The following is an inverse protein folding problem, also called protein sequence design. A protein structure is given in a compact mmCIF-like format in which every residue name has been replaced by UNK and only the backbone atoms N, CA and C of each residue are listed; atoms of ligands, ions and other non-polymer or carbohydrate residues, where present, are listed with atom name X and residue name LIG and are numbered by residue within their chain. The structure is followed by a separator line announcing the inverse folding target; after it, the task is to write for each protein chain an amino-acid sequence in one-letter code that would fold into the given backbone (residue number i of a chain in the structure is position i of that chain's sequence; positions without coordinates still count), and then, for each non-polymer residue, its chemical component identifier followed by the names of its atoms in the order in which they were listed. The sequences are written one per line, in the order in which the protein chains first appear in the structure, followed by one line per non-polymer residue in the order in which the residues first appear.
data_IF_323292163818
#
_entry.id   IF_323292163818
#
_cell.length_a   1.000
_cell.length_b   1.000
_cell.length_c   1.000
_cell.angle_alpha   90.00
_cell.angle_beta   90.00
_cell.angle_gamma   90.00
#
_symmetry.space_group_name_H-M   'P 1'
#
loop_
_entity.id
_entity.type
_entity.pdbx_description
1 polymer ?
#
# COMPACT_ATOMS: atom_id res chain seq x y z
N UNK A 1 -11.73 -13.56 12.16
CA UNK A 1 -13.34 -13.59 12.49
C UNK A 1 -13.76 -12.33 12.21
N UNK A 2 -13.52 -11.49 11.28
CA UNK A 2 -13.81 -10.18 10.29
C UNK A 2 -13.96 -9.86 8.66
N UNK A 3 -14.14 -11.33 8.24
CA UNK A 3 -14.38 -11.35 6.67
C UNK A 3 -15.64 -10.56 6.21
N UNK A 4 -16.69 -9.81 6.93
CA UNK A 4 -17.66 -9.88 6.83
C UNK A 4 -18.35 -8.46 7.27
N UNK A 5 -17.35 -7.63 7.56
CA UNK A 5 -17.93 -6.32 8.48
C UNK A 5 -17.55 -5.50 8.13
N UNK A 6 -16.49 -4.98 6.66
CA UNK A 6 -16.16 -3.85 5.94
C UNK A 6 -16.76 -3.96 4.60
N UNK A 7 -16.84 -2.43 4.52
CA UNK A 7 -16.61 -1.37 4.91
C UNK A 7 -17.89 -0.89 6.17
N UNK A 8 -18.92 -1.41 6.20
CA UNK A 8 -20.04 -1.32 6.78
C UNK A 8 -20.24 -0.96 8.15
N UNK A 9 -19.62 -1.82 8.78
CA UNK A 9 -19.37 -1.28 10.54
C UNK A 9 -18.27 -0.83 10.66
N UNK A 10 -17.10 -0.90 9.95
CA UNK A 10 -15.82 -0.02 10.31
C UNK A 10 -15.42 1.13 9.62
N UNK A 11 -16.28 2.22 8.95
CA UNK A 11 -15.85 3.15 8.43
C UNK A 11 -14.91 4.10 8.80
N UNK A 12 -14.27 4.21 9.57
CA UNK A 12 -13.26 4.73 10.24
C UNK A 12 -12.08 4.20 10.35
N UNK A 13 -12.14 2.88 10.22
CA UNK A 13 -10.82 1.82 10.07
C UNK A 13 -9.72 2.58 8.67
N UNK A 14 -10.48 2.47 7.57
CA UNK A 14 -9.38 2.66 6.38
C UNK A 14 -8.86 4.05 6.70
N UNK A 15 -9.97 5.23 6.96
CA UNK A 15 -8.98 6.37 7.12
C UNK A 15 -8.06 5.92 8.34
N UNK A 16 -8.18 5.62 9.32
CA UNK A 16 -7.40 5.39 10.75
C UNK A 16 -5.98 4.80 10.19
N UNK A 17 -6.10 4.14 8.85
CA UNK A 17 -4.95 2.86 8.44
C UNK A 17 -4.44 3.85 7.21
N UNK A 18 -5.02 4.72 6.95
CA UNK A 18 -4.42 5.43 5.85
C UNK A 18 -3.75 6.79 6.12
N UNK A 19 -4.12 7.43 7.94
CA UNK A 19 -3.17 8.19 8.39
C UNK A 19 -2.17 7.81 8.67
N UNK A 20 -1.95 6.61 9.11
CA UNK A 20 -0.42 5.68 9.65
C UNK A 20 0.49 5.68 8.84
N UNK A 21 -0.18 5.51 6.96
CA UNK A 21 1.01 5.40 6.11
C UNK A 21 2.02 6.62 5.91
N UNK A 22 2.94 6.37 7.07
CA UNK A 22 4.06 7.56 7.11
C UNK A 22 5.23 6.71 7.69
N UNK A 23 6.39 7.34 7.28
CA UNK A 23 7.65 6.41 7.90
C UNK A 23 7.65 7.17 8.95
N UNK A 24 7.39 8.51 9.93
CA UNK A 24 6.76 8.86 11.54
C UNK A 24 6.60 8.10 12.21
N UNK A 25 5.42 7.08 11.92
CA UNK A 25 4.23 6.51 12.17
C UNK A 25 5.15 5.21 13.15
N UNK A 26 5.10 5.15 14.38
CA UNK A 26 5.19 4.22 15.03
C UNK A 26 4.19 2.42 15.28
N UNK A 27 3.58 2.86 14.32
CA UNK A 27 2.25 1.65 14.21
C UNK A 27 2.34 1.58 12.38
N UNK A 28 3.10 1.88 11.91
CA UNK A 28 3.14 1.28 10.28
C UNK A 28 3.13 -0.09 10.31
N UNK A 29 4.36 -0.59 10.42
CA UNK A 29 4.46 -2.09 10.58
C UNK A 29 2.71 -2.84 10.94
N UNK A 30 2.51 -2.39 11.57
CA UNK A 30 0.86 -3.12 12.04
C UNK A 30 0.03 -2.64 11.18
N UNK A 31 -0.07 -1.23 10.56
CA UNK A 31 -0.97 -0.54 9.42
C UNK A 31 -0.48 -1.25 8.08
N UNK A 32 0.34 -1.59 7.63
CA UNK A 32 0.91 -2.28 6.43
C UNK A 32 0.32 -3.71 6.49
N UNK A 33 0.74 -4.55 7.17
CA UNK A 33 0.21 -5.86 7.91
C UNK A 33 -1.52 -5.83 7.77
N UNK A 34 -2.49 -5.26 8.55
CA UNK A 34 -3.38 -5.21 8.60
C UNK A 34 -4.27 -4.64 6.97
N UNK A 35 -3.83 -3.81 6.71
CA UNK A 35 -4.05 -3.07 5.28
C UNK A 35 -3.45 -4.46 4.38
N UNK A 36 -2.60 -5.39 3.91
CA UNK A 36 -2.10 -6.71 2.91
C UNK A 36 -3.61 -7.68 3.33
N UNK A 37 -3.57 -7.78 4.62
CA UNK A 37 -4.84 -8.83 5.16
C UNK A 37 -6.06 -8.75 4.64
N UNK A 38 -6.41 -7.00 5.11
CA UNK A 38 -8.09 -6.62 4.62
C UNK A 38 -7.88 -6.99 2.80
N UNK A 39 -6.93 -6.17 2.09
CA UNK A 39 -6.87 -6.31 0.67
C UNK A 39 -6.23 -7.66 0.25
N UNK A 40 -6.17 -8.78 0.67
CA UNK A 40 -5.84 -10.21 0.70
C UNK A 40 -7.72 -10.31 0.24
N UNK A 41 -8.34 -9.77 0.87
CA UNK A 41 -10.02 -9.88 0.20
C UNK A 41 -10.34 -9.92 -0.94
N UNK A 42 -9.80 -8.77 -1.77
CA UNK A 42 -9.90 -8.61 -3.19
C UNK A 42 -9.68 -9.56 -4.08
N UNK A 43 -8.45 -9.92 -4.05
CA UNK A 43 -7.81 -10.92 -4.48
C UNK A 43 -8.64 -12.09 -4.90
N UNK A 44 -8.84 -12.69 -3.84
CA UNK A 44 -9.83 -14.03 -3.70
C UNK A 44 -11.10 -14.44 -3.79
N UNK A 45 -11.76 -13.19 -3.96
CA UNK A 45 -13.52 -13.26 -4.22
C UNK A 45 -13.72 -12.92 -5.49
N UNK A 46 -14.91 -13.33 -6.00
CA UNK A 46 -15.37 -13.27 -7.38
C UNK A 46 -15.52 -11.74 -7.52
N UNK A 47 -15.50 -11.77 -8.62
CA UNK A 47 -15.76 -9.71 -9.23
C UNK A 47 -17.32 -9.70 -9.11
N UNK A 48 -17.71 -8.70 -8.21
CA UNK A 48 -19.25 -8.34 -7.80
C UNK A 48 -19.32 -7.06 -7.23
N UNK A 49 -20.46 -6.22 -8.33
CA UNK A 49 -20.67 -4.85 -7.79
C UNK A 49 -20.64 -4.24 -6.19
N UNK A 50 -20.40 -5.05 -5.02
CA UNK A 50 -19.90 -5.09 -4.13
C UNK A 50 -18.81 -4.58 -3.35
N UNK A 51 -18.01 -5.90 -3.90
CA UNK A 51 -16.44 -6.13 -3.71
C UNK A 51 -16.28 -4.85 -4.15
N UNK A 52 -16.49 -4.51 -5.37
CA UNK A 52 -15.98 -2.87 -6.28
C UNK A 52 -16.06 -1.90 -5.58
N UNK A 53 -17.58 -1.55 -4.96
CA UNK A 53 -17.67 -0.56 -3.87
C UNK A 53 -16.46 -0.11 -3.23
N UNK A 54 -16.44 -1.72 -2.51
CA UNK A 54 -15.16 -1.71 -0.84
C UNK A 54 -14.20 -1.31 -1.71
N UNK A 55 -13.64 -1.79 -2.81
CA UNK A 55 -12.21 -1.72 -3.38
C UNK A 55 -12.54 0.08 -3.37
N UNK A 56 -13.04 0.71 -4.18
CA UNK A 56 -13.15 1.86 -4.16
C UNK A 56 -13.09 2.86 -3.08
N UNK A 57 -13.70 2.46 -2.05
CA UNK A 57 -13.79 3.24 -0.91
C UNK A 57 -12.28 3.17 -0.30
N UNK A 58 -11.73 1.43 -0.67
CA UNK A 58 -10.03 1.43 -0.11
C UNK A 58 -9.12 2.24 -0.62
N UNK A 59 -8.90 2.15 -2.18
CA UNK A 59 -8.36 2.95 -3.12
C UNK A 59 -8.37 4.90 -3.15
N UNK A 60 -9.75 5.17 -2.65
CA UNK A 60 -9.65 6.88 -2.31
C UNK A 60 -8.98 7.33 -1.38
N UNK A 61 -8.93 6.48 0.01
CA UNK A 61 -8.32 6.72 1.03
C UNK A 61 -6.66 6.55 1.03
N UNK A 62 -6.33 4.98 0.49
CA UNK A 62 -5.02 4.55 0.49
C UNK A 62 -4.18 4.34 -0.66
N UNK A 63 -4.60 4.80 -1.52
CA UNK A 63 -3.93 4.66 -2.87
C UNK A 63 -2.39 5.54 -3.10
N UNK A 64 -2.90 7.04 -2.78
CA UNK A 64 -2.00 8.01 -2.42
C UNK A 64 -1.34 8.43 -1.27
N UNK A 65 -1.34 7.65 0.37
CA UNK A 65 -0.59 7.75 1.13
C UNK A 65 0.32 6.89 0.80
N UNK A 66 -0.01 5.55 0.49
CA UNK A 66 0.47 4.09 0.24
C UNK A 66 1.83 4.40 -1.04
N UNK A 67 1.31 5.58 -2.25
CA UNK A 67 2.43 5.79 -2.94
C UNK A 67 3.42 6.37 -2.65
N UNK A 68 3.01 7.77 -1.44
CA UNK A 68 4.16 9.00 -0.86
C UNK A 68 4.53 7.95 -0.12
N UNK A 69 4.32 6.97 0.72
CA UNK A 69 5.19 6.20 1.53
C UNK A 69 6.28 5.48 0.82
N UNK A 70 5.86 4.84 0.04
CA UNK A 70 6.91 3.94 -1.10
C UNK A 70 7.87 5.38 -1.64
N UNK A 71 7.55 6.05 -1.94
CA UNK A 71 8.94 7.13 -2.57
C UNK A 71 9.35 7.26 -1.41
N UNK A 72 9.08 7.53 -0.43
CA UNK A 72 9.64 7.85 1.16
C UNK A 72 10.86 7.08 1.10
N UNK A 73 10.36 5.51 1.33
CA UNK A 73 11.13 4.48 1.64
C UNK A 73 12.19 4.28 0.32
N UNK A 74 11.74 4.24 -1.01
CA UNK A 74 13.18 4.55 -1.32
C UNK A 74 14.18 5.41 -1.44
N UNK A 75 13.68 6.28 -0.69
CA UNK A 75 14.85 7.61 -0.44
C UNK A 75 15.59 7.57 0.46
N UNK A 76 14.54 6.40 1.62
CA UNK A 76 15.70 6.30 2.76
C UNK A 76 16.23 5.27 2.32
N UNK A 77 16.48 4.61 1.27
CA UNK A 77 17.37 2.90 1.02
C UNK A 77 18.45 3.38 1.25
N UNK A 78 19.21 2.76 2.25
CA UNK A 78 20.38 2.70 2.49
C UNK A 78 21.25 3.23 1.02
N UNK A 79 22.54 3.67 1.00
CA UNK A 79 23.35 3.42 0.35
C UNK A 79 24.63 2.76 1.15
N UNK A 80 25.23 1.63 0.78
CA UNK A 80 26.10 0.37 1.07
C UNK A 80 26.80 0.64 2.82
N UNK A 81 26.51 1.79 3.50
CA UNK A 81 26.98 1.90 4.81
C UNK A 81 26.03 1.69 6.10
N UNK A 82 24.25 1.29 5.49
CA UNK A 82 23.62 0.97 6.80
C UNK A 82 23.48 0.07 7.30
N UNK A 83 22.95 -0.36 8.32
CA UNK A 83 22.81 -1.54 9.67
C UNK A 83 22.01 -2.71 8.76
N UNK A 84 22.74 -3.52 8.59
CA UNK A 84 21.57 -5.08 8.26
C UNK A 84 19.85 -4.95 8.65
N UNK A 85 19.73 -4.85 10.06
CA UNK A 85 18.75 -4.67 10.98
C UNK A 85 17.61 -4.05 10.26
N UNK A 86 18.45 -2.37 9.73
CA UNK A 86 17.78 -1.40 9.34
C UNK A 86 17.26 -1.87 7.82
N UNK A 87 17.94 -2.33 6.86
CA UNK A 87 17.69 -2.96 5.80
C UNK A 87 17.08 -3.77 5.83
N UNK A 88 16.71 -4.98 6.14
CA UNK A 88 15.70 -5.78 6.56
C UNK A 88 14.45 -5.09 7.17
N UNK A 89 13.92 -4.15 7.73
CA UNK A 89 12.94 -3.65 8.28
C UNK A 89 12.48 -2.89 7.12
N UNK A 90 13.02 -1.95 6.40
CA UNK A 90 12.29 -1.63 4.98
C UNK A 90 12.41 -2.72 3.72
N UNK A 91 13.22 -3.12 3.37
CA UNK A 91 12.75 -4.45 2.55
C UNK A 91 11.46 -5.07 3.10
N UNK A 92 11.09 -5.28 4.77
CA UNK A 92 9.88 -6.05 4.62
C UNK A 92 8.71 -4.84 4.70
N UNK A 93 8.77 -3.41 4.94
CA UNK A 93 7.68 -2.50 4.63
C UNK A 93 7.89 -2.37 2.83
N UNK A 94 8.53 -2.31 1.98
CA UNK A 94 8.55 -2.78 0.81
C UNK A 94 7.87 -3.72 0.18
N UNK A 95 8.02 -4.84 0.59
CA UNK A 95 6.98 -5.88 0.21
C UNK A 95 5.63 -5.94 0.64
N UNK A 96 5.65 -5.42 1.96
CA UNK A 96 3.96 -5.20 2.34
C UNK A 96 3.83 -4.23 1.37
N UNK A 97 4.39 -3.28 1.05
CA UNK A 97 3.19 -1.81 0.12
C UNK A 97 3.11 -2.42 -1.59
N UNK A 98 4.21 -3.52 -1.37
CA UNK A 98 4.34 -4.14 -2.76
C UNK A 98 3.04 -5.30 -2.92
N UNK A 99 3.24 -6.44 -1.61
CA UNK A 99 1.27 -6.96 -1.59
C UNK A 99 0.10 -6.22 -1.57
N UNK A 100 0.41 -5.12 -1.35
CA UNK A 100 -0.88 -4.06 -0.93
C UNK A 100 -1.30 -3.63 -2.46
N UNK A 101 -0.57 -2.75 -2.91
CA UNK A 101 -0.36 -2.76 -4.85
C UNK A 101 -0.95 -3.85 -4.88
N UNK A 102 -0.58 -4.73 -5.21
CA UNK A 102 -0.39 -6.00 -6.28
C UNK A 102 -2.57 -6.15 -5.93
N UNK A 103 -3.07 -6.23 -4.40
CA UNK A 103 -4.12 -6.64 -4.25
C UNK A 103 -5.40 -5.22 -4.95
N UNK A 104 -4.55 -4.42 -4.53
CA UNK A 104 -5.67 -3.24 -5.19
C UNK A 104 -5.91 -2.99 -6.67
N UNK A 105 -4.93 -3.68 -7.37
CA UNK A 105 -5.22 -3.76 -8.91
C UNK A 105 -4.68 -5.30 -9.58
N UNK A 106 -5.86 -5.44 -8.67
CA UNK A 106 -6.05 -7.66 -8.71
C UNK A 106 -7.43 -7.59 -9.68
N UNK A 107 -7.70 -6.87 -9.58
CA UNK A 107 -9.45 -6.87 -10.57
C UNK A 107 -9.38 -6.20 -11.44
N UNK A 108 -8.93 -4.88 -11.59
CA UNK A 108 -8.92 -4.12 -12.47
C UNK A 108 -7.25 -3.27 -12.20
N UNK A 109 -7.11 -2.23 -13.38
CA UNK A 109 -6.27 -1.18 -12.64
C UNK A 109 -6.97 0.02 -12.52
N UNK A 110 -6.93 0.67 -11.20
CA UNK A 110 -7.52 1.97 -10.86
C UNK A 110 -6.86 3.07 -11.36
N UNK A 111 -8.16 3.70 -11.78
CA UNK A 111 -7.26 5.34 -12.40
C UNK A 111 -6.35 6.08 -12.39
N UNK A 112 -6.46 5.92 -10.60
CA UNK A 112 -5.45 6.99 -9.81
C UNK A 112 -3.99 5.91 -10.18
N UNK A 113 -3.94 4.89 -10.41
CA UNK A 113 -2.67 3.96 -11.03
C UNK A 113 -2.38 4.35 -12.09
N UNK A 114 -3.53 4.21 -13.02
CA UNK A 114 -3.04 4.40 -14.78
C UNK A 114 -2.66 5.70 -15.21
N UNK A 115 -2.59 7.04 -14.05
CA UNK A 115 -1.97 8.26 -14.11
C UNK A 115 -0.96 8.38 -13.56
N UNK A 116 -0.54 7.41 -12.23
CA UNK A 116 0.90 7.37 -11.48
C UNK A 116 1.87 6.46 -11.85
N UNK A 117 1.23 5.59 -12.55
CA UNK A 117 2.50 4.22 -12.96
C UNK A 117 3.71 5.01 -13.73
N UNK A 118 3.38 5.88 -14.50
CA UNK A 118 4.45 6.84 -14.92
C UNK A 118 5.58 7.20 -13.56
N UNK A 119 5.09 7.53 -12.24
CA UNK A 119 5.91 7.35 -11.50
C UNK A 119 6.96 6.06 -10.41
N UNK A 120 5.89 5.23 -10.85
CA UNK A 120 6.42 3.83 -9.95
C UNK A 120 7.51 3.16 -11.55
N UNK A 121 7.20 3.67 -12.92
CA UNK A 121 8.40 2.93 -13.82
C UNK A 121 9.65 3.87 -13.95
N UNK A 122 9.38 5.00 -13.99
CA UNK A 122 10.56 6.31 -14.13
C UNK A 122 11.55 6.62 -13.10
N UNK A 123 10.90 6.61 -11.86
CA UNK A 123 11.98 6.93 -10.83
C UNK A 123 13.12 6.32 -10.31
N UNK A 124 13.14 4.70 -10.45
CA UNK A 124 13.86 3.64 -10.20
C UNK A 124 15.03 4.05 -11.19
N UNK A 125 14.64 4.35 -12.50
CA UNK A 125 15.61 4.65 -14.16
C UNK A 125 16.73 5.70 -13.70
N UNK A 126 15.88 7.12 -13.71
CA UNK A 126 16.87 8.40 -13.81
C UNK A 126 17.36 8.56 -12.65
N UNK A 127 17.50 7.86 -11.00
CA UNK A 127 18.21 8.15 -9.79
C UNK A 127 19.60 7.39 -9.60
N UNK A 128 19.69 6.15 -10.96
CA UNK A 128 21.04 5.87 -10.88
C UNK A 128 21.62 5.48 -12.27
N UNK A 129 21.22 7.25 -12.44
CA UNK A 129 21.85 7.54 -13.71
C UNK A 129 22.63 8.94 -13.50
N UNK A 130 23.04 9.88 -12.29
CA UNK A 130 23.23 10.93 -11.95
C UNK A 130 24.28 10.75 -10.85
#
# INVERSE_FOLDING_TARGET
MGKYDFPADWPDLITVLAQNLTVESDKLLATLAALDELCRHFRHEMKSEKLWRELLIVLQAVAAPLTDLFTKLLECLPNDSAPEAQCQTWLEHISLITKCFLSLNSQDLPEYFEVNLNFFALTSYLKISS
#
